data_IF_236281004923
#
_entry.id   IF_236281004923
#
_cell.length_a   1.000
_cell.length_b   1.000
_cell.length_c   1.000
_cell.angle_alpha   90.00
_cell.angle_beta   90.00
_cell.angle_gamma   90.00
#
_symmetry.space_group_name_H-M   'P 1'
#
loop_
_entity.id
_entity.type
_entity.pdbx_description
1 polymer ?
#
# COMPACT_ATOMS: atom_id res chain seq x y z
N UNK A 1 -15.51 3.83 -17.75
CA UNK A 1 -14.31 4.08 -18.96
C UNK A 1 -14.92 4.07 -20.48
N UNK A 2 -14.43 5.04 -20.88
CA UNK A 2 -14.67 4.88 -22.08
C UNK A 2 -13.12 5.27 -23.43
N UNK A 3 -13.12 4.25 -24.70
CA UNK A 3 -11.89 4.37 -25.01
C UNK A 3 -12.72 3.98 -26.17
N UNK A 4 -11.65 4.67 -27.94
CA UNK A 4 -11.93 4.48 -29.21
C UNK A 4 -10.82 3.94 -29.56
N UNK A 5 -10.76 3.36 -30.42
CA UNK A 5 -9.30 2.91 -31.59
C UNK A 5 -9.77 3.28 -32.96
N UNK A 6 -9.24 4.10 -33.54
CA UNK A 6 -9.64 4.35 -34.66
C UNK A 6 -7.75 4.13 -35.83
N UNK A 7 -8.03 3.31 -36.54
CA UNK A 7 -6.99 2.59 -37.75
C UNK A 7 -7.29 3.66 -38.30
N UNK A 8 -5.87 3.88 -38.52
CA UNK A 8 -5.66 5.42 -39.71
C UNK A 8 -4.88 4.68 -41.02
N UNK A 9 -4.30 3.78 -40.78
CA UNK A 9 -3.77 3.05 -42.13
C UNK A 9 -3.39 1.67 -41.59
N UNK A 10 -3.87 0.49 -42.97
CA UNK A 10 -3.22 -0.91 -42.67
C UNK A 10 -2.12 -1.50 -43.35
N UNK A 11 -1.67 -2.58 -43.22
CA UNK A 11 -0.51 -3.06 -44.08
C UNK A 11 0.87 -3.25 -43.17
N UNK A 12 2.19 -3.33 -43.76
CA UNK A 12 3.13 -3.60 -42.86
C UNK A 12 3.46 -2.26 -42.69
N UNK A 13 2.85 -1.32 -42.60
CA UNK A 13 3.41 0.25 -42.51
C UNK A 13 1.56 0.59 -41.42
N UNK A 14 1.22 -0.22 -41.21
CA UNK A 14 -0.20 0.19 -40.46
C UNK A 14 0.16 0.54 -39.41
N UNK A 15 -1.02 2.05 -39.10
CA UNK A 15 -1.00 2.60 -37.67
C UNK A 15 -1.99 2.59 -36.95
N UNK A 16 -2.70 2.90 -35.65
CA UNK A 16 -4.19 2.97 -35.43
C UNK A 16 -3.49 4.02 -34.27
N UNK A 17 -4.49 4.62 -33.62
CA UNK A 17 -4.60 5.64 -32.53
C UNK A 17 -5.90 5.17 -31.57
N UNK A 18 -5.46 4.94 -30.33
CA UNK A 18 -6.33 5.06 -29.29
C UNK A 18 -6.44 5.49 -28.47
N UNK A 19 -7.48 6.37 -28.20
CA UNK A 19 -7.45 7.68 -27.19
C UNK A 19 -8.54 7.22 -26.16
N UNK A 20 -8.86 7.70 -24.63
CA UNK A 20 -10.09 7.57 -24.22
C UNK A 20 -9.56 8.27 -22.69
N UNK A 21 -11.00 8.16 -21.85
CA UNK A 21 -11.02 8.43 -20.76
C UNK A 21 -11.78 7.32 -19.51
N UNK A 22 -11.33 7.65 -18.09
CA UNK A 22 -12.11 7.02 -17.26
C UNK A 22 -12.13 7.82 -15.98
N UNK A 23 -13.03 7.99 -15.48
CA UNK A 23 -13.27 8.11 -14.18
C UNK A 23 -13.70 7.05 -12.68
N UNK A 24 -12.77 7.09 -11.85
CA UNK A 24 -12.80 5.87 -10.52
C UNK A 24 -13.11 6.23 -9.38
N UNK A 25 -13.91 6.36 -8.80
CA UNK A 25 -14.20 6.52 -7.41
C UNK A 25 -14.09 5.49 -6.51
N UNK A 26 -13.44 5.58 -5.43
CA UNK A 26 -12.74 4.44 -4.24
C UNK A 26 -13.50 5.25 -2.82
N UNK A 27 -14.13 4.52 -2.36
CA UNK A 27 -14.03 4.50 -0.73
C UNK A 27 -13.65 4.14 -0.10
N UNK A 28 -13.05 4.08 1.19
CA UNK A 28 -12.37 3.53 2.14
C UNK A 28 -12.93 3.65 3.56
N UNK A 29 -13.27 2.74 4.25
CA UNK A 29 -13.29 3.28 5.47
C UNK A 29 -12.78 1.90 6.73
N UNK A 30 -12.07 2.72 7.48
CA UNK A 30 -11.42 1.46 8.39
C UNK A 30 -12.28 2.12 9.86
N UNK A 31 -12.74 0.90 10.15
CA UNK A 31 -13.59 1.19 12.00
C UNK A 31 -13.48 -0.34 12.37
N UNK A 32 -12.38 -0.13 13.23
CA UNK A 32 -11.69 -0.77 14.36
C UNK A 32 -12.41 -0.47 16.02
N UNK A 33 -12.67 -1.13 16.81
CA UNK A 33 -13.49 -1.22 18.12
C UNK A 33 -12.40 -2.59 18.69
N UNK A 34 -12.24 -2.31 19.49
CA UNK A 34 -10.98 -2.99 20.57
C UNK A 34 -11.63 -3.14 22.35
N UNK A 35 -12.05 -3.37 22.79
CA UNK A 35 -12.08 -3.76 24.48
C UNK A 35 -10.75 -4.89 24.91
N UNK A 36 -10.16 -4.04 25.79
CA UNK A 36 -10.14 -4.89 26.76
C UNK A 36 -10.85 -5.40 28.31
N UNK A 37 -10.81 -6.55 28.37
CA UNK A 37 -11.40 -7.31 29.59
C UNK A 37 -10.49 -7.55 30.67
N UNK A 38 -9.10 -7.44 30.45
CA UNK A 38 -8.09 -7.87 31.47
C UNK A 38 -8.34 -8.05 33.27
N UNK A 39 -9.54 -6.97 33.60
CA UNK A 39 -9.82 -6.83 34.94
C UNK A 39 -10.72 -7.73 35.29
N UNK A 40 -11.96 -7.80 34.59
CA UNK A 40 -13.10 -8.66 34.53
C UNK A 40 -12.63 -9.95 34.16
N UNK A 41 -11.27 -10.32 33.48
CA UNK A 41 -11.58 -11.29 33.19
C UNK A 41 -10.34 -12.23 34.69
N UNK A 42 -9.28 -11.37 34.94
CA UNK A 42 -8.71 -12.35 36.08
C UNK A 42 -9.07 -12.44 37.59
N UNK A 43 -10.32 -12.39 37.89
CA UNK A 43 -11.30 -11.99 38.68
C UNK A 43 -12.68 -13.38 38.14
N UNK A 44 -12.91 -13.28 37.23
CA UNK A 44 -13.64 -14.64 36.60
C UNK A 44 -13.05 -16.09 36.10
N UNK A 45 -12.07 -15.74 35.06
CA UNK A 45 -11.50 -17.08 34.61
C UNK A 45 -10.10 -17.44 34.76
N UNK A 46 -8.97 -16.96 35.70
CA UNK A 46 -8.20 -17.01 36.16
C UNK A 46 -7.65 -18.77 36.28
N UNK A 47 -8.69 -19.23 36.93
CA UNK A 47 -8.58 -20.59 37.21
C UNK A 47 -9.42 -22.11 36.05
N UNK A 48 -10.21 -21.24 35.41
CA UNK A 48 -10.97 -22.27 34.51
C UNK A 48 -10.23 -22.75 33.14
N UNK A 49 -9.21 -21.62 32.69
CA UNK A 49 -8.65 -21.56 31.11
C UNK A 49 -7.71 -23.18 31.14
N UNK A 50 -7.11 -23.36 32.30
CA UNK A 50 -6.12 -24.23 32.78
C UNK A 50 -7.02 -25.80 32.17
N UNK A 51 -7.86 -25.87 32.83
CA UNK A 51 -8.63 -26.76 32.75
C UNK A 51 -9.71 -27.08 31.55
N UNK A 52 -9.21 -25.89 30.42
CA UNK A 52 -9.56 -26.22 29.09
C UNK A 52 -9.02 -26.30 27.99
N UNK A 53 -7.53 -26.73 28.44
CA UNK A 53 -6.04 -26.76 27.62
C UNK A 53 -6.37 -28.06 26.49
N UNK A 54 -6.38 -28.01 25.58
CA UNK A 54 -6.37 -29.02 24.74
C UNK A 54 -5.12 -29.49 23.94
N UNK A 55 -4.63 -30.32 23.66
CA UNK A 55 -3.40 -30.76 22.74
C UNK A 55 -3.68 -30.89 21.30
N UNK A 56 -3.18 -29.80 20.22
CA UNK A 56 -3.56 -30.15 19.09
C UNK A 56 -2.42 -30.50 18.44
N UNK A 57 -1.64 -31.52 18.61
CA UNK A 57 -0.25 -31.35 18.13
C UNK A 57 -1.17 -32.70 17.32
N UNK A 58 -0.57 -31.66 15.57
CA UNK A 58 -0.35 -32.82 14.37
C UNK A 58 0.89 -33.19 13.83
N UNK A 59 0.98 -34.44 14.18
CA UNK A 59 2.25 -35.16 12.92
C UNK A 59 2.08 -34.42 12.07
N UNK A 60 3.46 -33.79 11.87
CA UNK A 60 4.21 -32.80 10.98
C UNK A 60 3.81 -31.75 10.75
N UNK A 61 2.84 -31.21 11.94
CA UNK A 61 2.86 -29.67 11.73
C UNK A 61 4.09 -28.64 11.84
N UNK A 62 5.23 -29.25 12.19
CA UNK A 62 6.58 -28.74 11.92
C UNK A 62 7.59 -29.53 11.44
N UNK A 63 8.47 -28.53 10.47
CA UNK A 63 9.21 -29.66 10.27
C UNK A 63 10.77 -29.86 11.30
N UNK A 64 10.63 -31.20 11.69
CA UNK A 64 11.30 -31.42 12.54
C UNK A 64 10.75 -31.43 13.86
N UNK A 65 11.58 -32.54 15.15
CA UNK A 65 11.05 -33.11 16.06
C UNK A 65 12.00 -31.31 17.29
N UNK A 66 12.03 -30.58 16.89
CA UNK A 66 12.61 -29.48 17.53
C UNK A 66 12.08 -28.41 18.31
N UNK A 67 10.62 -28.62 17.20
CA UNK A 67 9.22 -27.69 18.65
C UNK A 67 8.23 -28.52 18.54
N UNK A 68 7.73 -28.75 19.78
CA UNK A 68 6.42 -29.31 19.96
C UNK A 68 5.81 -28.14 20.62
N UNK A 69 4.40 -28.15 19.97
CA UNK A 69 3.42 -26.75 20.29
C UNK A 69 3.13 -27.68 22.05
N UNK A 70 3.12 -26.76 22.75
CA UNK A 70 2.38 -27.16 23.87
C UNK A 70 0.50 -26.50 23.76
N UNK A 71 0.03 -27.19 24.66
CA UNK A 71 -1.02 -27.16 24.64
C UNK A 71 -1.48 -25.67 24.79
N UNK A 72 -2.94 -25.85 24.00
CA UNK A 72 -3.48 -24.64 23.93
C UNK A 72 -5.15 -24.75 24.38
N UNK A 73 -5.77 -23.31 24.17
CA UNK A 73 -7.11 -23.35 25.11
C UNK A 73 -7.88 -23.79 23.86
N UNK A 74 -9.21 -24.27 24.61
CA UNK A 74 -9.76 -24.90 23.67
C UNK A 74 -10.89 -24.11 22.88
N UNK A 75 -11.07 -24.33 21.47
CA UNK A 75 -11.80 -23.37 20.27
C UNK A 75 -13.68 -23.59 21.43
N UNK A 76 -13.74 -24.31 21.92
CA UNK A 76 -14.93 -24.56 22.30
C UNK A 76 -15.56 -23.73 23.28
N UNK A 77 -14.32 -23.57 24.20
CA UNK A 77 -14.24 -22.75 25.75
C UNK A 77 -14.05 -21.62 25.09
N UNK A 78 -13.27 -20.97 24.37
CA UNK A 78 -13.16 -19.66 24.00
C UNK A 78 -14.45 -19.18 23.31
N UNK A 79 -15.10 -19.80 22.55
CA UNK A 79 -16.35 -19.59 21.50
C UNK A 79 -17.71 -19.64 22.96
N UNK A 80 -17.55 -20.13 23.68
CA UNK A 80 -18.57 -20.07 25.28
C UNK A 80 -18.57 -19.25 25.30
N UNK A 81 -17.40 -18.11 25.74
CA UNK A 81 -17.13 -17.12 26.96
C UNK A 81 -18.38 -15.90 26.15
N UNK A 82 -19.24 -15.31 27.45
CA UNK A 82 -20.22 -14.55 26.87
C UNK A 82 -19.72 -13.12 27.16
N UNK A 83 -18.82 -12.21 26.26
CA UNK A 83 -18.15 -11.21 26.50
C UNK A 83 -19.10 -10.10 26.50
N UNK A 84 -20.11 -10.45 26.17
CA UNK A 84 -21.37 -9.30 26.41
C UNK A 84 -22.26 -9.01 27.39
N UNK A 85 -21.56 -9.46 28.76
CA UNK A 85 -22.12 -9.37 30.05
C UNK A 85 -20.90 -9.11 30.80
N UNK A 86 -19.59 -8.65 30.18
CA UNK A 86 -18.64 -8.12 30.70
C UNK A 86 -18.24 -6.40 30.50
N UNK A 87 -18.07 -5.97 31.45
CA UNK A 87 -17.44 -4.63 31.82
C UNK A 87 -16.04 -4.88 30.55
N UNK A 88 -15.94 -4.11 29.63
CA UNK A 88 -15.18 -4.40 28.48
C UNK A 88 -14.07 -2.56 28.85
N UNK A 89 -12.98 -2.17 28.66
CA UNK A 89 -12.22 -1.19 28.38
C UNK A 89 -12.10 -0.98 26.95
N UNK A 90 -12.75 0.68 26.30
CA UNK A 90 -12.60 0.65 24.65
C UNK A 90 -11.01 0.93 24.56
N UNK A 91 -10.22 -0.09 23.67
CA UNK A 91 -8.53 0.98 24.13
C UNK A 91 -8.41 1.66 22.49
N UNK A 92 -8.96 3.04 22.88
CA UNK A 92 -8.84 4.27 21.97
C UNK A 92 -7.18 4.45 21.36
N UNK A 93 -6.05 3.71 21.47
CA UNK A 93 -5.16 3.50 20.47
C UNK A 93 -5.68 3.06 19.36
N UNK A 94 -6.38 2.08 19.27
CA UNK A 94 -6.59 0.73 18.28
C UNK A 94 -7.41 1.82 17.18
N UNK A 95 -8.49 2.56 17.96
CA UNK A 95 -9.84 3.15 17.19
C UNK A 95 -8.93 4.52 16.78
N UNK A 96 -7.90 5.26 17.19
CA UNK A 96 -6.81 5.63 16.74
C UNK A 96 -6.71 5.61 15.32
N UNK A 97 -6.46 4.16 14.99
CA UNK A 97 -6.02 4.14 13.33
C UNK A 97 -7.61 4.01 12.29
N UNK A 98 -8.23 4.30 13.29
CA UNK A 98 -9.84 4.66 12.32
C UNK A 98 -9.90 5.57 11.30
N UNK A 99 -10.57 5.63 10.27
CA UNK A 99 -10.50 6.72 8.95
C UNK A 99 -11.90 6.41 8.09
N UNK A 100 -11.81 7.67 7.83
CA UNK A 100 -12.91 7.39 6.35
C UNK A 100 -11.92 7.68 5.27
N UNK A 101 -12.01 7.52 4.35
CA UNK A 101 -10.77 8.21 2.53
C UNK A 101 -12.17 7.82 1.44
N UNK A 102 -11.81 9.01 0.55
CA UNK A 102 -12.75 8.74 -0.56
C UNK A 102 -11.82 9.46 -1.84
N UNK A 103 -11.45 8.92 -2.76
CA UNK A 103 -10.03 8.72 -3.58
C UNK A 103 -10.91 8.89 -4.92
N UNK A 104 -10.99 10.11 -5.98
CA UNK A 104 -11.42 9.71 -7.14
C UNK A 104 -10.33 10.39 -8.26
N UNK A 105 -10.07 9.50 -8.98
CA UNK A 105 -9.23 9.59 -10.43
C UNK A 105 -10.29 9.61 -11.41
N UNK A 106 -9.77 11.04 -12.14
CA UNK A 106 -10.28 11.40 -13.78
C UNK A 106 -9.00 10.77 -14.30
N UNK A 107 -9.05 10.10 -15.28
CA UNK A 107 -7.75 10.18 -16.39
C UNK A 107 -8.19 9.82 -18.02
N UNK A 108 -7.51 10.58 -18.55
CA UNK A 108 -7.44 10.47 -20.27
C UNK A 108 -5.79 9.81 -20.97
N UNK A 109 -6.00 9.36 -21.99
CA UNK A 109 -5.04 8.71 -22.25
C UNK A 109 -5.11 8.86 -23.79
N UNK A 110 -3.82 8.76 -24.58
CA UNK A 110 -3.41 8.67 -25.78
C UNK A 110 -2.71 7.73 -25.92
N UNK A 111 -2.71 7.02 -27.22
CA UNK A 111 -1.76 5.85 -27.55
C UNK A 111 -1.94 5.81 -29.09
N UNK A 112 -0.75 6.09 -29.46
CA UNK A 112 -0.03 5.41 -31.05
C UNK A 112 1.14 4.28 -31.42
N UNK A 113 -0.15 3.65 -31.95
CA UNK A 113 0.45 1.75 -32.52
C UNK A 113 0.84 2.55 -33.81
N UNK A 114 2.62 1.80 -34.34
CA UNK A 114 2.99 1.86 -35.11
C UNK A 114 3.67 0.92 -36.12
N UNK A 115 3.21 0.52 -37.20
CA UNK A 115 4.08 -0.82 -37.92
C UNK A 115 5.46 0.29 -38.73
N UNK A 116 6.64 -0.72 -38.39
CA UNK A 116 7.82 0.46 -39.22
C UNK A 116 8.08 -1.06 -40.40
N UNK A 117 7.40 -1.16 -41.00
CA UNK A 117 7.65 -2.66 -41.65
C UNK A 117 7.13 -4.04 -41.70
N UNK A 118 7.73 -4.93 -41.53
CA UNK A 118 6.75 -6.27 -41.25
C UNK A 118 7.61 -6.55 -39.59
N UNK A 119 9.05 -5.92 -39.29
CA UNK A 119 9.70 -6.43 -38.52
C UNK A 119 9.87 -5.36 -37.13
N UNK A 120 9.18 -4.18 -37.53
CA UNK A 120 9.29 -3.71 -36.06
C UNK A 120 8.01 -3.00 -35.83
N UNK A 121 7.26 -2.75 -34.68
CA UNK A 121 6.20 -2.46 -34.06
C UNK A 121 6.63 -1.77 -32.94
N UNK A 122 6.01 0.06 -33.30
CA UNK A 122 6.50 0.83 -31.77
C UNK A 122 5.05 0.99 -31.12
N UNK A 123 5.38 1.02 -29.94
CA UNK A 123 3.78 2.13 -29.29
C UNK A 123 3.96 2.88 -28.48
N UNK A 124 3.65 4.29 -28.50
CA UNK A 124 4.15 5.37 -27.93
C UNK A 124 2.46 5.88 -27.47
N UNK A 125 2.30 6.13 -25.82
CA UNK A 125 1.32 6.70 -25.51
C UNK A 125 2.10 7.53 -23.80
N UNK A 126 0.72 8.30 -23.65
CA UNK A 126 0.59 9.27 -22.94
C UNK A 126 -0.95 8.91 -21.90
N UNK A 127 -0.40 9.40 -20.71
CA UNK A 127 -1.73 9.40 -19.90
C UNK A 127 -1.68 10.19 -18.93
N UNK A 128 -2.74 10.68 -18.57
CA UNK A 128 -2.90 11.72 -17.51
C UNK A 128 -3.88 11.33 -16.91
N UNK A 129 -3.81 11.20 -15.43
CA UNK A 129 -3.91 10.95 -14.13
C UNK A 129 -4.41 12.11 -13.10
N UNK A 130 -5.74 13.18 -13.02
CA UNK A 130 -5.69 13.82 -12.05
C UNK A 130 -6.44 13.07 -10.65
N UNK A 131 -5.73 12.92 -10.11
CA UNK A 131 -6.37 12.41 -8.59
C UNK A 131 -6.68 13.56 -7.30
N UNK A 132 -7.97 13.21 -6.61
CA UNK A 132 -8.40 14.18 -5.85
C UNK A 132 -8.84 12.84 -4.65
N UNK A 133 -8.35 13.35 -3.48
CA UNK A 133 -9.13 12.75 -2.15
C UNK A 133 -9.36 13.47 -0.98
N UNK A 134 -10.24 13.13 -0.67
CA UNK A 134 -10.77 13.30 0.58
C UNK A 134 -10.56 12.45 1.31
N UNK A 135 -10.21 12.97 3.36
CA UNK A 135 -10.36 12.20 4.33
C UNK A 135 -10.59 12.68 5.57
N UNK A 136 -10.62 12.28 6.59
CA UNK A 136 -10.41 12.33 7.77
C UNK A 136 -10.42 11.45 8.88
N UNK A 137 -9.74 11.36 9.83
CA UNK A 137 -9.40 10.14 10.91
C UNK A 137 -9.36 11.03 12.47
N UNK A 138 -8.79 10.52 13.28
CA UNK A 138 -8.97 11.16 14.77
C UNK A 138 -7.16 11.03 15.05
N UNK A 139 -7.45 11.82 16.10
CA UNK A 139 -6.16 12.33 17.11
C UNK A 139 -6.11 11.46 18.32
N UNK A 140 -5.29 11.37 18.83
CA UNK A 140 -4.87 9.97 20.25
C UNK A 140 -4.40 10.70 21.35
N UNK A 141 -4.17 11.08 22.25
CA UNK A 141 -3.64 11.91 23.41
C UNK A 141 -3.84 10.96 24.42
N UNK A 142 -2.51 10.81 24.97
CA UNK A 142 -2.77 9.83 26.76
C UNK A 142 -1.72 11.15 27.38
N UNK A 143 -2.57 11.77 28.09
CA UNK A 143 -2.25 12.68 29.43
C UNK A 143 -0.76 12.42 30.47
N UNK A 144 -0.12 12.63 30.62
CA UNK A 144 0.67 12.89 31.98
C UNK A 144 0.15 12.90 33.01
N UNK A 145 -0.79 12.47 33.35
CA UNK A 145 -1.64 12.72 34.49
C UNK A 145 -1.35 10.82 35.26
N UNK A 146 -1.93 10.85 36.47
CA UNK A 146 -1.51 9.34 37.53
C UNK A 146 -2.59 8.43 37.09
N UNK A 147 -3.29 8.69 36.34
CA UNK A 147 -4.91 8.03 35.38
C UNK A 147 -4.45 7.50 33.92
N UNK A 148 -2.81 8.16 32.94
CA UNK A 148 -2.96 8.32 31.73
C UNK A 148 -4.06 8.64 30.83
N UNK A 149 -4.90 9.45 31.43
CA UNK A 149 -6.37 10.22 30.88
C UNK A 149 -6.02 10.18 29.31
N UNK A 150 -6.85 8.96 28.65
CA UNK A 150 -6.67 8.79 27.33
C UNK A 150 -8.41 10.19 26.52
N UNK A 151 -7.32 10.30 25.42
CA UNK A 151 -8.82 11.19 24.71
C UNK A 151 -8.63 11.02 23.48
N UNK A 152 -9.87 10.58 22.20
CA UNK A 152 -9.63 10.73 20.99
C UNK A 152 -10.71 11.80 20.60
N UNK A 153 -10.09 12.61 19.50
CA UNK A 153 -10.75 13.52 18.94
C UNK A 153 -10.64 13.76 17.38
N UNK A 154 -11.57 13.84 16.70
CA UNK A 154 -11.59 14.03 15.08
C UNK A 154 -10.62 14.78 14.76
N UNK A 155 -9.69 14.67 13.73
CA UNK A 155 -9.02 15.25 12.66
C UNK A 155 -9.58 16.43 12.17
N UNK A 156 -10.54 16.48 11.79
CA UNK A 156 -11.58 17.10 11.04
C UNK A 156 -11.29 16.62 9.05
N UNK A 157 -11.81 17.82 8.27
CA UNK A 157 -11.72 17.02 6.72
C UNK A 157 -10.83 17.94 6.07
N UNK A 158 -10.22 16.49 5.69
CA UNK A 158 -8.42 17.24 4.76
C UNK A 158 -9.24 16.51 3.30
N UNK A 159 -8.40 17.33 2.05
CA UNK A 159 -7.96 16.85 1.19
C UNK A 159 -6.90 17.30 0.27
N UNK A 160 -6.27 16.26 -0.37
CA UNK A 160 -5.58 16.39 -1.05
C UNK A 160 -5.64 15.93 -2.59
N UNK A 161 -4.94 16.49 -3.62
CA UNK A 161 -5.31 16.54 -5.01
C UNK A 161 -3.93 17.07 -5.84
N UNK A 162 -3.16 15.92 -7.07
CA UNK A 162 -2.37 16.13 -7.93
C UNK A 162 -2.71 15.73 -9.27
N UNK A 163 -1.44 15.76 -10.22
CA UNK A 163 -2.08 15.30 -11.47
C UNK A 163 -0.35 15.00 -12.19
N UNK A 164 -0.66 13.82 -12.84
CA UNK A 164 0.70 13.04 -13.36
C UNK A 164 0.19 12.40 -14.27
N UNK A 165 1.52 12.56 -14.94
CA UNK A 165 1.53 12.39 -16.67
C UNK A 165 2.39 11.10 -16.57
N UNK A 166 2.12 9.99 -17.25
CA UNK A 166 2.04 8.86 -17.52
C UNK A 166 2.82 8.39 -18.89
N UNK A 167 3.89 8.63 -19.25
CA UNK A 167 4.69 8.30 -20.71
C UNK A 167 4.95 7.02 -20.66
N UNK A 168 4.77 6.18 -21.73
CA UNK A 168 4.78 5.16 -22.62
C UNK A 168 5.60 4.66 -23.55
N UNK A 169 6.37 4.38 -23.77
CA UNK A 169 7.38 3.57 -25.15
C UNK A 169 7.65 2.26 -25.20
N UNK A 170 7.34 1.54 -25.87
CA UNK A 170 7.84 0.21 -26.79
C UNK A 170 7.89 0.13 -27.63
N UNK A 171 9.08 -0.98 -28.03
CA UNK A 171 9.70 -1.54 -29.49
C UNK A 171 9.44 -2.59 -29.21
N UNK A 172 8.93 -3.33 -30.51
CA UNK A 172 9.57 -4.95 -30.51
C UNK A 172 10.21 -4.97 -32.01
N UNK A 173 11.39 -5.85 -32.18
CA UNK A 173 11.92 -6.26 -33.28
C UNK A 173 11.69 -8.22 -33.32
N UNK A 174 11.44 -7.96 -34.56
CA UNK A 174 11.47 -9.14 -35.05
C UNK A 174 12.65 -9.71 -35.80
N UNK A 175 13.50 -9.99 -35.50
CA UNK A 175 14.87 -10.01 -35.92
C UNK A 175 14.42 -10.68 -36.94
N UNK A 176 14.16 -12.24 -36.59
CA UNK A 176 13.75 -13.28 -37.62
C UNK A 176 12.86 -13.82 -36.90
N UNK A 177 12.24 -15.04 -37.61
CA UNK A 177 11.18 -15.92 -37.05
C UNK A 177 11.30 -16.28 -35.65
N UNK A 178 12.66 -16.24 -35.21
CA UNK A 178 13.06 -17.36 -34.14
C UNK A 178 13.02 -16.18 -32.83
N UNK A 179 13.74 -15.19 -33.35
CA UNK A 179 14.53 -14.38 -32.64
C UNK A 179 13.45 -12.58 -32.91
N UNK A 180 13.08 -11.99 -31.11
CA UNK A 180 12.79 -11.32 -30.82
C UNK A 180 13.20 -10.74 -29.48
N UNK A 181 13.41 -9.62 -30.37
CA UNK A 181 13.67 -7.98 -29.31
C UNK A 181 12.72 -7.23 -28.89
N UNK A 182 12.88 -7.33 -27.24
CA UNK A 182 11.60 -5.85 -27.03
C UNK A 182 12.53 -4.63 -25.84
N UNK A 183 11.84 -3.72 -25.90
CA UNK A 183 12.60 -2.87 -25.39
C UNK A 183 11.38 -1.64 -24.73
N UNK A 184 11.27 -1.64 -23.38
CA UNK A 184 10.31 -0.73 -23.16
C UNK A 184 10.19 0.53 -22.10
N UNK A 185 10.18 1.90 -22.28
CA UNK A 185 10.20 2.88 -21.06
C UNK A 185 9.04 3.16 -20.75
N UNK A 186 8.47 3.02 -19.28
CA UNK A 186 7.50 3.23 -18.80
C UNK A 186 7.83 3.94 -17.23
N UNK A 187 7.00 5.55 -17.12
CA UNK A 187 6.58 5.80 -15.83
C UNK A 187 5.39 5.31 -15.08
N UNK A 188 5.32 4.51 -13.91
CA UNK A 188 4.31 4.83 -13.64
C UNK A 188 4.54 5.10 -11.87
N UNK A 189 3.31 5.26 -11.23
CA UNK A 189 3.38 5.83 -9.72
C UNK A 189 2.45 4.93 -8.88
N UNK A 190 2.96 4.70 -7.64
CA UNK A 190 1.94 4.66 -6.46
C UNK A 190 1.21 5.25 -5.31
N UNK A 191 0.57 5.21 -5.01
CA UNK A 191 0.05 6.54 -4.36
C UNK A 191 0.40 6.47 -2.70
N UNK A 192 0.43 7.22 -1.93
CA UNK A 192 0.36 7.17 -0.70
C UNK A 192 -0.69 6.46 -0.12
N UNK A 193 -0.72 5.29 0.88
CA UNK A 193 -1.42 4.97 1.76
C UNK A 193 -2.09 6.01 2.26
N UNK A 194 -3.48 5.52 2.29
CA UNK A 194 -4.30 6.68 3.22
C UNK A 194 -4.22 6.89 4.34
N UNK A 195 -3.61 5.86 5.43
CA UNK A 195 -3.18 6.09 7.04
C UNK A 195 -2.57 6.77 7.11
N UNK A 196 -1.30 7.20 5.83
CA UNK A 196 -0.17 7.73 5.68
C UNK A 196 -0.23 9.37 5.23
N UNK A 197 -1.81 9.34 4.74
CA UNK A 197 -1.84 10.75 4.50
C UNK A 197 -2.64 11.68 5.16
N UNK A 198 -3.75 10.73 6.20
CA UNK A 198 -4.69 11.52 7.63
C UNK A 198 -3.42 12.14 8.11
N UNK A 199 -3.67 13.54 8.90
CA UNK A 199 -2.65 14.38 9.21
C UNK A 199 -3.38 14.15 10.92
N UNK A 200 -3.54 12.90 11.38
CA UNK A 200 -3.68 12.52 12.53
C UNK A 200 -2.40 13.02 13.95
N UNK A 201 -2.51 13.45 14.56
CA UNK A 201 -1.66 13.47 15.78
C UNK A 201 -1.65 12.57 16.52
N UNK A 202 -0.96 11.54 16.97
CA UNK A 202 -1.14 10.42 18.52
C UNK A 202 0.28 11.20 19.22
N UNK A 203 0.04 11.12 20.56
CA UNK A 203 0.73 11.34 21.61
C UNK A 203 0.65 10.69 22.57
N UNK A 204 1.78 9.80 22.81
CA UNK A 204 2.01 9.12 24.12
C UNK A 204 2.83 9.81 25.14
N UNK A 205 2.66 10.31 26.21
CA UNK A 205 3.25 11.07 26.89
C UNK A 205 4.05 10.01 28.04
N UNK A 206 3.59 9.21 28.56
CA UNK A 206 4.27 8.29 29.07
C UNK A 206 5.07 7.50 28.83
N UNK A 207 5.20 7.16 27.21
CA UNK A 207 6.10 6.68 26.39
C UNK A 207 7.13 7.95 25.84
N UNK A 208 6.87 8.82 25.42
CA UNK A 208 7.27 10.28 25.22
C UNK A 208 7.58 10.18 23.77
N UNK A 209 6.10 9.47 23.20
CA UNK A 209 6.30 9.16 21.66
C UNK A 209 5.18 10.09 20.92
N UNK A 210 5.68 10.27 19.91
CA UNK A 210 4.77 11.12 19.39
C UNK A 210 4.79 10.63 17.41
N UNK A 211 3.52 10.20 17.46
CA UNK A 211 3.45 9.66 15.37
C UNK A 211 2.40 10.68 15.35
N UNK A 212 2.90 11.17 13.44
CA UNK A 212 1.65 12.48 12.90
C UNK A 212 1.35 11.83 11.62
N UNK A 213 0.88 11.74 10.65
CA UNK A 213 0.31 11.97 9.61
C UNK A 213 1.20 12.51 8.82
N UNK A 214 1.08 12.76 7.46
CA UNK A 214 1.75 13.67 6.39
C UNK A 214 0.54 13.99 5.34
N UNK A 215 -0.15 15.12 5.22
CA UNK A 215 -1.19 15.69 4.28
C UNK A 215 -0.53 16.02 2.81
N UNK A 216 0.83 16.26 2.90
CA UNK A 216 1.97 16.56 1.61
C UNK A 216 2.52 15.63 0.95
N UNK A 217 1.93 14.55 1.43
CA UNK A 217 2.86 13.30 0.53
C UNK A 217 2.06 13.47 -0.65
N UNK A 218 2.71 12.99 -1.65
CA UNK A 218 2.39 13.01 -3.07
C UNK A 218 2.68 11.75 -3.76
N UNK A 219 2.12 11.12 -5.13
CA UNK A 219 2.63 9.72 -5.15
C UNK A 219 4.47 9.31 -5.49
N UNK A 220 4.65 8.07 -5.20
CA UNK A 220 6.28 7.45 -5.57
C UNK A 220 5.84 7.46 -7.13
N UNK A 221 7.10 8.01 -8.04
CA UNK A 221 7.09 7.96 -8.88
C UNK A 221 8.34 7.04 -9.74
N UNK A 222 7.86 6.18 -10.63
CA UNK A 222 8.85 5.08 -10.89
C UNK A 222 9.45 5.08 -12.34
N UNK A 223 10.40 5.60 -12.87
CA UNK A 223 10.98 5.46 -14.45
C UNK A 223 11.60 3.91 -14.69
N UNK A 224 10.64 2.96 -15.48
CA UNK A 224 11.24 1.72 -15.75
C UNK A 224 11.80 1.93 -17.04
N UNK A 225 13.29 1.46 -17.34
CA UNK A 225 13.58 0.46 -18.39
C UNK A 225 13.54 -0.73 -18.77
N UNK A 226 13.44 -1.70 -19.78
CA UNK A 226 12.99 -2.89 -19.94
C UNK A 226 13.84 -3.32 -21.44
N UNK A 227 14.87 -3.89 -21.16
CA UNK A 227 15.24 -4.78 -22.29
C UNK A 227 14.96 -6.38 -22.17
N UNK A 228 14.28 -7.19 -23.45
CA UNK A 228 14.44 -8.24 -23.21
C UNK A 228 14.54 -8.90 -24.73
N UNK A 229 15.26 -10.11 -24.92
CA UNK A 229 15.06 -11.21 -26.23
C UNK A 229 14.31 -12.30 -25.75
N UNK A 230 13.70 -12.77 -26.86
CA UNK A 230 13.10 -14.40 -26.88
C UNK A 230 13.80 -14.76 -27.75
N UNK A 231 14.05 -16.23 -27.62
CA UNK A 231 14.38 -16.88 -29.34
C UNK A 231 13.54 -18.54 -28.83
N UNK A 232 12.95 -18.44 -29.84
CA UNK A 232 12.10 -19.92 -30.02
C UNK A 232 12.87 -20.83 -30.30
N UNK A 233 12.86 -22.18 -30.39
CA UNK A 233 13.13 -23.27 -30.91
C UNK A 233 11.91 -23.66 -31.43
N UNK A 234 12.68 -24.34 -32.96
CA UNK A 234 11.26 -24.48 -33.60
C UNK A 234 10.40 -25.81 -32.93
N UNK A 235 10.66 -26.52 -32.27
CA UNK A 235 10.17 -27.95 -31.74
C UNK A 235 10.24 -27.91 -30.05
N UNK A 236 11.12 -27.51 -29.39
CA UNK A 236 11.36 -27.87 -28.23
C UNK A 236 11.27 -26.31 -26.96
N UNK A 237 11.38 -25.11 -27.20
CA UNK A 237 10.62 -24.57 -26.18
C UNK A 237 10.80 -22.95 -26.40
N UNK A 238 11.35 -22.77 -25.41
CA UNK A 238 11.81 -20.56 -25.40
C UNK A 238 12.70 -20.84 -24.16
N UNK A 239 13.81 -19.52 -24.71
CA UNK A 239 14.81 -19.11 -23.76
C UNK A 239 14.49 -17.79 -24.17
N UNK A 240 14.34 -16.82 -23.04
CA UNK A 240 14.08 -15.77 -22.79
C UNK A 240 14.93 -14.95 -21.78
N UNK A 241 15.78 -13.96 -21.92
CA UNK A 241 17.06 -12.94 -21.56
C UNK A 241 16.16 -11.74 -21.15
N UNK A 242 16.34 -10.95 -20.03
CA UNK A 242 16.11 -10.22 -19.95
C UNK A 242 17.26 -8.66 -18.87
N UNK A 243 17.46 -7.51 -19.23
CA UNK A 243 17.46 -6.87 -18.12
C UNK A 243 16.56 -5.70 -17.63
N UNK A 244 16.76 -5.32 -16.61
CA UNK A 244 16.02 -3.83 -16.23
C UNK A 244 16.41 -2.63 -15.41
N UNK A 245 16.34 -1.74 -15.60
CA UNK A 245 16.90 -0.10 -14.52
C UNK A 245 15.31 0.13 -14.06
N UNK A 246 15.63 0.45 -12.97
CA UNK A 246 14.45 1.37 -12.03
C UNK A 246 14.79 2.10 -11.08
N UNK A 247 14.52 3.67 -11.66
CA UNK A 247 14.72 4.49 -10.85
C UNK A 247 13.12 5.33 -10.07
N UNK A 248 13.65 4.87 -8.71
CA UNK A 248 12.53 5.73 -8.36
C UNK A 248 12.43 6.93 -7.31
N UNK A 249 11.82 7.54 -7.31
CA UNK A 249 11.97 9.05 -7.07
C UNK A 249 10.54 8.67 -5.79
N UNK A 250 10.12 10.02 -4.88
CA UNK A 250 9.81 10.50 -3.57
C UNK A 250 9.25 9.14 -3.33
N UNK A 251 10.38 8.21 -2.77
CA UNK A 251 9.77 6.87 -2.24
C UNK A 251 9.33 7.24 -0.74
N UNK A 252 8.14 6.71 -0.36
CA UNK A 252 7.72 7.53 1.07
C UNK A 252 7.88 6.34 2.27
N UNK A 253 8.78 6.55 3.58
CA UNK A 253 9.67 6.28 4.50
C UNK A 253 8.50 6.35 5.77
N UNK A 254 8.65 5.94 6.59
CA UNK A 254 8.86 6.32 7.97
C UNK A 254 9.65 7.11 8.63
N UNK A 255 10.26 8.28 8.93
CA UNK A 255 11.38 8.68 9.06
C UNK A 255 11.15 8.83 10.99
N UNK A 256 11.98 8.19 11.62
CA UNK A 256 11.77 8.45 13.09
C UNK A 256 13.04 9.29 13.17
N UNK A 257 13.24 9.95 14.68
CA UNK A 257 13.58 11.70 14.65
C UNK A 257 13.68 11.20 16.16
N UNK A 258 14.46 10.98 17.22
CA UNK A 258 14.54 11.43 18.49
C UNK A 258 14.88 12.54 18.70
N UNK A 259 14.87 13.47 19.81
CA UNK A 259 14.54 14.28 20.57
C UNK A 259 14.01 15.60 20.09
N UNK A 260 12.92 14.79 19.72
CA UNK A 260 12.08 16.26 18.89
C UNK A 260 10.68 16.92 19.80
N UNK A 261 10.54 18.53 19.62
CA UNK A 261 10.02 19.44 20.29
C UNK A 261 8.62 19.68 19.81
N UNK A 262 7.78 19.86 20.37
CA UNK A 262 6.18 19.72 19.83
C UNK A 262 5.09 20.12 20.52
N UNK A 263 4.63 21.63 20.31
CA UNK A 263 4.35 22.19 21.31
C UNK A 263 4.26 22.76 22.95
N UNK A 264 6.15 23.01 22.88
CA UNK A 264 6.70 23.30 24.22
C UNK A 264 7.49 21.44 24.60
N UNK A 265 6.80 20.56 24.32
CA UNK A 265 7.10 19.35 25.24
C UNK A 265 7.90 18.53 23.85
N UNK A 266 8.38 17.74 24.89
CA UNK A 266 10.45 17.22 24.22
C UNK A 266 9.57 15.84 24.07
N UNK A 267 9.75 14.96 23.22
CA UNK A 267 9.15 13.72 22.86
C UNK A 267 10.46 12.94 22.27
N UNK A 268 11.00 12.01 23.23
CA UNK A 268 11.82 10.95 22.86
C UNK A 268 12.33 10.27 21.40
N UNK A 269 11.05 9.91 20.97
CA UNK A 269 10.43 9.46 19.97
C UNK A 269 9.50 10.22 18.82
N UNK A 270 9.92 10.83 17.86
CA UNK A 270 8.76 11.17 16.62
C UNK A 270 8.86 10.76 15.56
N UNK A 271 7.79 9.95 14.99
CA UNK A 271 7.79 9.33 13.98
C UNK A 271 6.57 9.62 12.77
N UNK A 272 6.89 10.11 11.29
CA UNK A 272 6.06 10.66 10.61
C UNK A 272 6.75 10.14 8.86
N UNK A 273 5.62 9.49 8.03
CA UNK A 273 5.72 9.28 6.51
C UNK A 273 6.36 10.56 6.35
N UNK A 274 7.52 10.03 5.23
CA UNK A 274 7.63 11.56 4.59
C UNK A 274 8.21 10.96 2.94
N UNK A 275 8.62 11.62 2.29
CA UNK A 275 9.54 11.37 1.05
C UNK A 275 10.61 11.59 0.48
N UNK A 276 11.47 10.82 0.28
CA UNK A 276 13.03 10.68 0.32
C UNK A 276 13.87 11.82 -0.57
N UNK A 277 12.59 12.36 -1.44
CA UNK A 277 13.25 13.36 -2.04
C UNK A 277 14.53 12.97 -3.11
N UNK A 278 15.11 11.96 -3.37
CA UNK A 278 16.17 11.03 -4.32
C UNK A 278 15.44 9.99 -4.73
N UNK A 279 15.80 10.19 -6.09
CA UNK A 279 15.85 8.26 -6.97
C UNK A 279 16.45 7.51 -6.28
N UNK A 280 15.63 6.44 -5.89
CA UNK A 280 16.94 5.11 -5.35
C UNK A 280 16.77 4.23 -6.81
N UNK A 281 17.71 4.12 -7.32
CA UNK A 281 18.17 3.48 -9.08
C UNK A 281 18.12 1.97 -8.34
N UNK A 282 17.99 1.27 -9.01
CA UNK A 282 17.90 -0.44 -8.75
C UNK A 282 17.94 -0.87 -10.05
N UNK A 283 19.46 -1.46 -10.05
CA UNK A 283 19.97 -2.15 -11.38
C UNK A 283 19.70 -3.18 -11.04
N UNK A 284 19.56 -3.87 -12.73
CA UNK A 284 19.45 -5.22 -12.40
C UNK A 284 20.17 -6.75 -12.02
#
# INVERSE_FOLDING_TARGET
KVDFELPLTNGIYGNSLRFGAKYASKTKDRNTLCYDYADTYKDTFDKDYMNNLTSQIRDGYMPGDQYKPTDFVSKEYLGSLDLSSMEGEQVLEESSGNYHARENVTSAFFRFDQNLGKKIKMMAGLRMEATHIKYNGWNWNVADDKDETETLEPTGNHKNSYVNWLPSLLFKYDVNDDLKLRASFTETLSRPKYSALIPCVNINRSDNELVMGNSDLTPTISYNLDLSADYYFKSVGLISAGIFYKKINDFIVDQVIGDYTYQNNEYKKFTQPKRTGRGIGLPA
#
